data_IF_397476706187
#
_entry.id   IF_397476706187
#
_cell.length_a   1.000
_cell.length_b   1.000
_cell.length_c   1.000
_cell.angle_alpha   90.00
_cell.angle_beta   90.00
_cell.angle_gamma   90.00
#
_symmetry.space_group_name_H-M   'P 1'
#
loop_
_entity.id
_entity.type
_entity.pdbx_description
1 polymer ?
#
# COMPACT_ATOMS: atom_id res chain seq x y z
N UNK A 1 -21.63 5.88 -8.24
CA UNK A 1 -20.20 6.29 -8.41
C UNK A 1 -19.37 7.19 -7.33
N UNK A 2 -20.20 8.48 -7.43
CA UNK A 2 -19.70 9.65 -6.56
C UNK A 2 -19.53 9.92 -4.95
N UNK A 3 -20.84 9.10 -4.65
CA UNK A 3 -21.37 8.71 -3.36
C UNK A 3 -20.39 7.79 -2.46
N UNK A 4 -20.47 6.90 -2.77
CA UNK A 4 -19.45 5.46 -2.37
C UNK A 4 -18.01 6.18 -1.95
N UNK A 5 -17.15 6.82 -3.36
CA UNK A 5 -16.00 7.50 -3.05
C UNK A 5 -15.66 8.86 -1.62
N UNK A 6 -17.12 9.33 -1.75
CA UNK A 6 -17.39 10.89 -0.70
C UNK A 6 -17.45 10.43 0.59
N UNK A 7 -18.56 8.51 0.61
CA UNK A 7 -18.51 8.42 2.13
C UNK A 7 -17.18 7.43 2.45
N UNK A 8 -16.57 6.90 1.79
CA UNK A 8 -15.54 6.95 2.15
C UNK A 8 -14.40 7.95 2.46
N UNK A 9 -13.96 8.96 1.85
CA UNK A 9 -13.54 10.08 2.02
C UNK A 9 -13.81 10.56 3.47
N UNK A 10 -15.16 10.51 4.00
CA UNK A 10 -15.64 11.04 5.56
C UNK A 10 -14.86 10.36 6.29
N UNK A 11 -14.69 9.04 6.14
CA UNK A 11 -14.26 8.22 7.64
C UNK A 11 -12.50 8.43 7.22
N UNK A 12 -11.62 8.76 7.93
CA UNK A 12 -9.87 8.95 7.89
C UNK A 12 -9.61 7.60 8.19
N UNK A 13 -10.22 6.09 8.48
CA UNK A 13 -9.29 5.05 8.61
C UNK A 13 -9.74 4.37 7.24
N UNK A 14 -10.70 4.24 6.74
CA UNK A 14 -11.14 3.73 5.93
C UNK A 14 -11.10 4.00 4.72
N UNK A 15 -10.87 5.74 4.16
CA UNK A 15 -10.00 5.68 3.23
C UNK A 15 -8.77 5.60 3.58
N UNK A 16 -7.82 5.62 4.59
CA UNK A 16 -6.45 5.79 4.40
C UNK A 16 -5.91 3.76 4.62
N UNK A 17 -6.71 3.34 4.59
CA UNK A 17 -6.16 1.54 4.40
C UNK A 17 -7.07 0.60 3.11
N UNK A 18 -8.55 1.10 3.30
CA UNK A 18 -9.10 0.39 2.28
C UNK A 18 -8.68 1.00 1.09
N UNK A 19 -9.02 2.16 0.64
CA UNK A 19 -8.40 2.86 -1.03
C UNK A 19 -7.19 2.34 -1.51
N UNK A 20 -5.87 2.25 -0.83
CA UNK A 20 -4.79 1.95 -0.95
C UNK A 20 -4.53 0.72 -1.52
N UNK A 21 -4.86 -0.07 0.07
CA UNK A 21 -4.89 -1.74 -0.81
C UNK A 21 -5.93 -1.99 -1.79
N UNK A 22 -6.93 -1.70 -2.17
CA UNK A 22 -8.17 -2.36 -3.12
C UNK A 22 -7.51 -1.67 -4.65
N UNK A 23 -6.74 -0.24 -4.61
CA UNK A 23 -6.29 0.15 -6.01
C UNK A 23 -5.25 -0.47 -6.44
N UNK A 24 -4.39 -1.26 -4.96
CA UNK A 24 -2.76 -2.07 -5.41
C UNK A 24 -3.51 -3.12 -5.87
N UNK A 25 -4.60 -3.77 -4.87
CA UNK A 25 -5.18 -5.13 -5.65
C UNK A 25 -5.28 -5.30 -6.77
N UNK A 26 -6.33 -4.75 -7.52
CA UNK A 26 -7.20 -4.45 -8.19
C UNK A 26 -6.56 -3.82 -9.76
N UNK A 27 -5.85 -2.44 -9.45
CA UNK A 27 -4.99 -1.90 -10.86
C UNK A 27 -3.66 -2.19 -10.88
N UNK A 28 -3.37 -2.87 -9.37
CA UNK A 28 -1.65 -3.06 -9.93
C UNK A 28 -0.50 -1.67 -10.17
N UNK A 29 0.71 -1.84 -9.80
CA UNK A 29 1.98 -1.13 -10.10
C UNK A 29 1.79 -0.61 -11.86
N UNK A 30 1.96 0.06 -12.01
CA UNK A 30 1.63 0.90 -11.88
C UNK A 30 0.29 2.21 -11.84
N UNK A 31 -0.86 1.15 -12.09
CA UNK A 31 -1.91 2.07 -12.60
C UNK A 31 -3.08 2.50 -11.14
N UNK A 32 -2.61 1.85 -10.48
CA UNK A 32 -3.10 1.38 -8.76
C UNK A 32 -2.42 3.61 -8.42
N UNK A 33 -1.61 4.17 -8.88
CA UNK A 33 -1.58 5.48 -8.66
C UNK A 33 -2.52 6.24 -9.33
N UNK A 34 -3.49 6.12 -10.04
CA UNK A 34 -4.83 6.94 -10.88
C UNK A 34 -5.79 7.15 -9.70
N UNK A 35 -5.89 6.08 -9.13
CA UNK A 35 -7.24 6.26 -8.18
C UNK A 35 -6.87 8.28 -7.19
N UNK A 36 -5.86 8.47 -7.44
CA UNK A 36 -5.45 9.64 -6.33
C UNK A 36 -5.89 10.63 -7.03
N UNK A 37 -6.21 10.37 -8.44
CA UNK A 37 -6.95 11.38 -9.55
C UNK A 37 -8.90 11.93 -8.83
N UNK A 38 -9.06 10.87 -7.99
CA UNK A 38 -10.67 10.93 -7.14
C UNK A 38 -10.40 12.01 -5.63
N UNK A 39 -9.18 12.26 -5.47
CA UNK A 39 -8.99 12.69 -3.75
C UNK A 39 -8.70 14.00 -4.25
N UNK A 40 -9.04 14.70 -3.29
CA UNK A 40 -8.71 16.18 -3.33
C UNK A 40 -6.86 16.76 -2.80
N UNK A 41 -6.89 17.71 -3.65
CA UNK A 41 -5.51 17.76 -3.85
C UNK A 41 -4.40 17.88 -2.73
N UNK A 42 -5.01 18.42 -1.35
CA UNK A 42 -4.14 18.00 -0.46
C UNK A 42 -3.86 16.49 0.18
N UNK A 43 -4.47 15.61 -0.14
CA UNK A 43 -4.73 14.21 0.11
C UNK A 43 -4.14 13.29 -0.84
N UNK A 44 -3.95 13.86 -1.93
CA UNK A 44 -2.88 13.11 -2.92
C UNK A 44 -1.55 12.71 -2.39
N UNK A 45 -0.84 13.08 -2.19
CA UNK A 45 0.16 13.23 -1.29
C UNK A 45 0.38 11.46 -0.17
N UNK A 46 -0.80 11.73 0.51
CA UNK A 46 -0.58 10.90 1.71
C UNK A 46 -1.27 9.53 1.22
N UNK A 47 -2.21 9.71 -0.24
CA UNK A 47 -2.68 8.14 -0.80
C UNK A 47 -1.22 8.17 -1.78
N UNK A 48 -0.61 8.80 -2.14
CA UNK A 48 0.24 8.36 -2.98
C UNK A 48 1.86 7.90 -2.69
N UNK A 49 1.76 7.78 -1.50
CA UNK A 49 2.82 7.56 -0.41
C UNK A 49 2.47 6.34 0.40
N UNK A 50 0.85 6.08 0.45
CA UNK A 50 0.77 5.00 1.40
C UNK A 50 0.65 3.88 0.04
N UNK A 51 -0.16 3.70 -1.26
CA UNK A 51 0.22 3.22 -2.41
C UNK A 51 1.53 2.75 -2.78
N UNK A 52 2.43 3.56 -2.82
CA UNK A 52 4.08 3.55 -3.13
C UNK A 52 4.56 2.62 -2.11
N UNK A 53 3.98 2.49 -0.97
CA UNK A 53 5.11 1.67 0.13
C UNK A 53 4.10 0.14 0.31
N UNK A 54 2.72 0.43 -0.28
CA UNK A 54 2.09 -0.49 -0.39
C UNK A 54 2.13 -1.82 -1.26
N UNK A 55 3.00 -1.26 -2.38
CA UNK A 55 2.97 -2.14 -3.65
C UNK A 55 4.21 -3.53 -3.21
N UNK A 56 4.85 -2.79 -2.09
CA UNK A 56 6.30 -4.36 -1.45
C UNK A 56 5.41 -4.98 -1.17
N UNK A 57 4.71 -4.85 0.18
CA UNK A 57 4.78 -6.09 1.30
C UNK A 57 3.27 -6.73 0.32
N UNK A 58 2.37 -5.87 -0.47
CA UNK A 58 1.32 -6.83 -0.93
C UNK A 58 2.09 -7.73 -1.72
N UNK A 59 3.25 -7.23 -2.53
CA UNK A 59 3.94 -8.66 -3.74
C UNK A 59 4.25 -10.01 -2.85
N UNK A 60 4.20 -10.32 -1.47
CA UNK A 60 4.90 -11.04 -0.74
C UNK A 60 3.64 -12.78 -1.08
N UNK A 61 2.55 -12.11 -0.92
CA UNK A 61 0.82 -12.43 -0.97
C UNK A 61 0.76 -12.77 -2.53
N UNK A 62 0.63 -11.45 -2.92
CA UNK A 62 0.19 -11.60 -4.59
C UNK A 62 1.43 -10.76 -5.45
N UNK A 63 1.96 -11.57 -6.13
CA UNK A 63 3.19 -11.04 -6.60
C UNK A 63 2.86 -10.67 -7.93
N UNK A 64 1.16 -10.76 -8.71
CA UNK A 64 1.25 -9.79 -9.58
C UNK A 64 1.10 -8.31 -9.82
N UNK A 65 0.61 -8.23 -8.18
CA UNK A 65 0.43 -6.65 -7.93
C UNK A 65 1.70 -5.81 -8.57
N UNK A 66 2.60 -6.14 -8.19
CA UNK A 66 4.04 -5.31 -8.20
C UNK A 66 4.95 -6.26 -9.56
N UNK A 67 4.39 -7.17 -10.34
CA UNK A 67 5.56 -7.69 -10.79
C UNK A 67 6.77 -7.64 -11.23
N UNK A 68 6.94 -6.06 -11.39
CA UNK A 68 8.21 -5.62 -11.73
C UNK A 68 9.44 -5.14 -10.95
N UNK A 69 9.06 -5.15 -9.88
CA UNK A 69 9.62 -5.46 -8.41
C UNK A 69 9.69 -6.46 -7.45
N UNK A 70 9.11 -7.58 -8.10
CA UNK A 70 9.24 -9.13 -7.52
C UNK A 70 10.50 -9.62 -6.89
N UNK A 71 11.20 -9.29 -8.04
CA UNK A 71 12.95 -9.50 -7.50
C UNK A 71 13.54 -9.13 -5.78
N UNK A 72 12.97 -7.57 -5.76
CA UNK A 72 13.30 -7.48 -4.12
C UNK A 72 12.81 -8.47 -3.21
N UNK A 73 11.31 -8.84 -3.32
CA UNK A 73 10.87 -9.35 -2.13
C UNK A 73 11.87 -11.19 -2.15
N UNK A 74 12.14 -11.61 -3.35
CA UNK A 74 12.39 -12.85 -3.80
C UNK A 74 14.05 -12.88 -3.05
N UNK A 75 14.69 -11.59 -3.46
CA UNK A 75 16.21 -11.70 -2.74
C UNK A 75 16.02 -11.85 -1.18
N UNK A 76 15.58 -10.93 -0.96
CA UNK A 76 15.51 -11.22 1.02
C UNK A 76 14.75 -12.77 0.96
N UNK A 77 13.89 -13.09 0.42
CA UNK A 77 13.05 -14.43 0.86
C UNK A 77 14.09 -15.76 0.79
N UNK A 78 14.79 -15.37 -0.16
CA UNK A 78 15.68 -16.58 -0.19
C UNK A 78 16.73 -16.53 0.37
N UNK A 79 17.39 -15.68 0.96
CA UNK A 79 18.05 -15.32 2.07
C UNK A 79 17.87 -15.91 3.08
N UNK A 80 16.49 -15.58 3.49
CA UNK A 80 15.81 -16.18 4.47
C UNK A 80 15.60 -17.59 4.43
N UNK A 81 15.39 -18.61 3.41
CA UNK A 81 15.41 -19.72 3.09
C UNK A 81 16.64 -20.29 3.02
N UNK A 82 17.77 -20.12 2.51
CA UNK A 82 19.12 -20.13 2.95
C UNK A 82 19.31 -20.23 4.41
N UNK A 83 19.09 -19.36 5.32
CA UNK A 83 19.19 -19.66 6.45
C UNK A 83 18.06 -20.36 7.34
N UNK A 84 17.36 -21.47 6.89
CA UNK A 84 16.83 -22.65 7.19
C UNK A 84 14.83 -21.92 7.82
N UNK A 85 14.87 -20.49 7.54
CA UNK A 85 13.18 -20.43 7.67
C UNK A 85 12.42 -20.46 7.13
N UNK A 86 11.26 -20.28 7.44
CA UNK A 86 10.07 -20.17 6.71
C UNK A 86 9.70 -18.91 5.97
N UNK A 87 9.96 -19.13 4.46
CA UNK A 87 9.03 -17.68 3.61
C UNK A 87 7.60 -17.91 3.82
N UNK A 88 6.85 -18.40 4.65
CA UNK A 88 5.36 -18.15 4.36
C UNK A 88 5.17 -17.12 5.57
N UNK A 89 6.13 -17.82 6.58
CA UNK A 89 6.05 -16.61 8.27
C UNK A 89 6.52 -15.29 7.77
N UNK A 90 7.51 -14.88 6.96
CA UNK A 90 8.23 -14.01 6.13
C UNK A 90 6.87 -13.00 5.71
N UNK A 91 6.25 -13.97 4.61
CA UNK A 91 5.01 -12.98 3.66
C UNK A 91 4.15 -12.64 4.85
N UNK A 92 3.80 -13.48 5.42
CA UNK A 92 2.51 -12.90 6.46
C UNK A 92 2.78 -11.55 7.38
N UNK A 93 4.20 -11.76 7.85
CA UNK A 93 4.70 -10.66 9.09
C UNK A 93 4.89 -9.81 7.99
N UNK A 94 5.67 -9.85 6.91
CA UNK A 94 5.95 -8.60 5.89
C UNK A 94 4.19 -7.77 5.65
N UNK A 95 3.43 -8.40 5.25
CA UNK A 95 2.35 -8.14 4.81
C UNK A 95 1.48 -7.33 5.72
N UNK A 96 1.23 -7.82 7.11
CA UNK A 96 0.70 -7.32 8.27
C UNK A 96 1.08 -6.18 8.51
N UNK A 97 2.87 -5.63 9.15
CA UNK A 97 3.84 -4.94 8.69
C UNK A 97 3.12 -3.78 7.95
N UNK A 98 3.13 -3.89 6.57
CA UNK A 98 3.19 -3.23 5.56
C UNK A 98 1.60 -2.64 5.63
N UNK A 99 0.73 -3.36 6.18
CA UNK A 99 -0.87 -2.77 6.88
C UNK A 99 -0.45 -1.63 7.74
N UNK A 100 0.40 -1.79 8.73
CA UNK A 100 0.83 -1.01 9.79
C UNK A 100 1.11 0.21 9.37
N UNK A 101 2.35 0.30 8.39
CA UNK A 101 3.05 1.19 8.22
C UNK A 101 2.32 2.08 7.27
N UNK A 102 1.95 1.58 6.19
CA UNK A 102 0.63 2.59 5.44
C UNK A 102 -0.11 3.28 5.52
N UNK A 103 -0.76 2.39 7.08
CA UNK A 103 -1.65 3.65 7.85
C UNK A 103 -0.74 4.46 8.71
N UNK A 104 -0.06 4.26 8.75
CA UNK A 104 1.05 5.66 9.78
C UNK A 104 1.47 6.85 8.87
N UNK A 105 1.73 6.25 7.88
CA UNK A 105 2.45 7.03 6.84
C UNK A 105 1.63 7.87 6.43
N UNK A 106 0.11 7.20 5.80
CA UNK A 106 -1.13 8.42 5.23
C UNK A 106 -1.43 9.00 6.59
N UNK A 107 -1.31 9.02 7.44
CA UNK A 107 -1.44 9.87 8.58
C UNK A 107 -0.78 10.95 9.24
N UNK A 108 0.68 10.46 8.62
CA UNK A 108 1.73 11.28 8.84
C UNK A 108 2.03 12.47 7.41
N UNK A 109 2.03 11.64 6.60
CA UNK A 109 1.42 12.52 5.32
C UNK A 109 1.02 13.46 5.08
N UNK A 110 -0.32 13.47 5.47
CA UNK A 110 -1.63 14.00 5.06
C UNK A 110 -0.89 15.44 6.47
N UNK A 111 -0.59 14.67 8.07
CA UNK A 111 -0.51 16.01 8.60
C UNK A 111 0.87 16.84 8.34
N UNK A 112 1.68 16.21 8.03
CA UNK A 112 2.77 17.25 6.85
C UNK A 112 2.08 18.20 6.00
N UNK A 113 1.20 17.71 5.06
CA UNK A 113 1.09 18.38 3.78
C UNK A 113 -0.34 19.45 4.36
N UNK A 114 -1.27 19.23 5.77
CA UNK A 114 -2.02 20.50 6.15
C UNK A 114 -1.27 21.26 6.69
N UNK A 115 -0.16 21.03 6.96
CA UNK A 115 0.98 22.76 7.75
C UNK A 115 2.01 22.76 7.03
N UNK A 116 1.95 22.38 5.74
CA UNK A 116 2.69 23.33 5.01
C UNK A 116 1.59 24.44 4.02
#
# INVERSE_FOLDING_TARGET
MNRAIQFAAKYTILRYTLMPILSVLILTNPMAYTFGRFLPEKQKPAFYDSAVSFVHPVTSLFPYANAGELFVYLGIANGIKEAGYSMSELAVRYFLVGIVVILLREIITEWITKNI
#
